data_IF_379865362225
#
_entry.id   IF_379865362225
#
_cell.length_a   1.000
_cell.length_b   1.000
_cell.length_c   1.000
_cell.angle_alpha   90.00
_cell.angle_beta   90.00
_cell.angle_gamma   90.00
#
_symmetry.space_group_name_H-M   'P 1'
#
loop_
_entity.id
_entity.type
_entity.pdbx_description
1 polymer ?
#
# COMPACT_ATOMS: atom_id res chain seq x y z
N UNK A 1 -4.37 12.84 -5.73
CA UNK A 1 -5.30 12.92 -4.95
C UNK A 1 -4.77 11.53 -3.43
N UNK A 2 -5.27 11.47 -2.36
CA UNK A 2 -5.19 10.44 -2.13
C UNK A 2 -6.10 9.16 -2.46
N UNK A 3 -5.45 7.80 -2.17
CA UNK A 3 -6.30 6.80 -2.92
C UNK A 3 -5.72 5.46 -1.78
N UNK A 4 -7.22 4.88 -1.53
CA UNK A 4 -7.50 3.95 -0.53
C UNK A 4 -7.41 2.32 -1.19
N UNK A 5 -6.97 1.10 -0.75
CA UNK A 5 -7.73 -0.23 -0.51
C UNK A 5 -8.27 -0.51 -0.55
N UNK A 6 -9.11 0.19 0.55
CA UNK A 6 -9.89 -0.09 1.43
C UNK A 6 -9.88 -1.77 2.10
N UNK A 7 -10.19 -2.01 2.82
CA UNK A 7 -10.17 -2.92 4.14
C UNK A 7 -9.24 -4.39 2.96
N UNK A 8 -8.39 -4.97 3.83
CA UNK A 8 -8.24 -6.00 3.53
C UNK A 8 -7.75 -6.85 4.55
N UNK A 9 -8.70 -8.47 4.50
CA UNK A 9 -8.06 -9.19 5.20
C UNK A 9 -7.25 -9.77 5.36
N UNK A 10 -6.48 -9.91 6.07
CA UNK A 10 -5.59 -10.28 6.17
C UNK A 10 -4.81 -12.17 7.22
N UNK A 11 -5.81 -12.27 8.10
CA UNK A 11 -6.07 -13.45 8.93
C UNK A 11 -6.73 -14.54 7.82
N UNK A 12 -6.71 -15.62 7.86
CA UNK A 12 -7.40 -16.74 7.03
C UNK A 12 -6.98 -16.83 5.62
N UNK A 13 -5.50 -15.80 5.43
CA UNK A 13 -5.04 -15.44 3.66
C UNK A 13 -4.36 -16.89 3.60
N UNK A 14 -4.14 -17.49 2.26
CA UNK A 14 -2.84 -18.53 1.77
C UNK A 14 -2.16 -17.84 0.54
N UNK A 15 -0.69 -18.14 1.68
CA UNK A 15 0.09 -19.44 1.75
C UNK A 15 0.34 -18.96 3.64
N UNK A 16 0.24 -17.75 3.93
CA UNK A 16 0.32 -17.29 5.59
C UNK A 16 -0.31 -15.77 5.51
N UNK A 17 -0.53 -15.47 6.91
CA UNK A 17 -0.53 -13.91 6.82
C UNK A 17 0.28 -13.10 6.72
N UNK A 18 0.27 -12.17 6.14
CA UNK A 18 0.94 -10.77 5.86
C UNK A 18 1.78 -10.59 6.72
N UNK A 19 3.19 -10.38 7.14
CA UNK A 19 3.81 -8.98 7.75
C UNK A 19 4.33 -8.00 7.85
N UNK A 20 3.91 -7.82 6.32
CA UNK A 20 4.56 -6.47 6.02
C UNK A 20 3.25 -6.20 4.55
N UNK A 21 3.82 -5.07 4.15
CA UNK A 21 2.77 -4.84 2.44
C UNK A 21 3.83 -3.67 1.91
N UNK A 22 4.10 -4.35 0.70
CA UNK A 22 5.00 -3.62 -0.56
C UNK A 22 4.18 -2.98 -1.24
N UNK A 23 4.60 -1.41 -1.47
CA UNK A 23 3.60 -0.63 -2.53
C UNK A 23 4.42 -0.39 -3.38
N UNK A 24 4.17 -0.91 -4.52
CA UNK A 24 4.93 -0.36 -5.74
C UNK A 24 4.01 0.95 -6.74
N UNK A 25 5.07 1.69 -6.77
CA UNK A 25 4.74 3.08 -7.42
C UNK A 25 5.48 3.18 -8.72
N UNK A 26 5.04 3.53 -9.87
CA UNK A 26 5.17 3.80 -10.75
C UNK A 26 5.03 5.68 -11.01
N UNK A 27 5.71 5.63 -11.28
CA UNK A 27 5.90 7.85 -12.14
C UNK A 27 5.78 7.95 -13.58
N UNK A 28 4.82 8.36 -14.00
CA UNK A 28 4.62 8.71 -15.30
C UNK A 28 4.75 10.53 -15.82
N UNK A 29 5.24 10.87 -15.01
CA UNK A 29 5.33 12.58 -14.84
C UNK A 29 6.71 12.86 -15.16
N UNK A 30 6.91 14.09 -15.55
CA UNK A 30 8.23 14.49 -16.34
C UNK A 30 8.90 15.10 -14.70
N UNK A 31 8.26 14.94 -13.97
CA UNK A 31 9.19 15.52 -12.26
C UNK A 31 9.22 14.97 -11.70
N UNK A 32 9.80 14.53 -10.25
CA UNK A 32 9.79 13.56 -9.42
C UNK A 32 8.35 13.69 -8.76
N UNK A 33 7.94 12.17 -8.27
CA UNK A 33 6.41 12.32 -7.66
C UNK A 33 6.89 11.91 -6.20
N UNK A 34 6.08 12.53 -5.45
CA UNK A 34 6.69 12.42 -4.17
C UNK A 34 5.20 11.99 -3.02
N UNK A 35 5.11 11.44 -2.18
CA UNK A 35 3.81 11.74 -1.19
C UNK A 35 4.46 10.90 -0.12
N UNK A 36 3.24 10.51 0.73
CA UNK A 36 3.70 9.44 2.01
C UNK A 36 2.89 8.34 1.80
N UNK A 37 2.76 7.01 2.33
CA UNK A 37 2.21 5.91 2.28
C UNK A 37 1.70 5.70 3.84
N UNK A 38 0.39 5.20 4.19
CA UNK A 38 0.08 4.68 5.72
C UNK A 38 -0.17 3.63 5.43
N UNK A 39 -0.09 2.94 6.58
CA UNK A 39 -0.88 1.37 7.25
C UNK A 39 -2.03 1.62 8.02
N UNK A 40 -3.04 1.32 7.79
CA UNK A 40 -4.32 1.43 9.09
C UNK A 40 -4.42 0.23 9.22
N UNK A 41 -3.98 -0.30 10.94
CA UNK A 41 -5.30 -1.60 11.73
C UNK A 41 -6.56 -1.29 11.11
N UNK A 42 -7.63 -2.21 11.07
CA UNK A 42 -8.81 -2.44 11.09
C UNK A 42 -9.37 -3.36 12.26
N UNK A 43 -10.55 -3.43 12.20
CA UNK A 43 -11.54 -4.30 13.02
C UNK A 43 -11.39 -3.88 14.79
N UNK A 44 -12.81 -2.68 15.10
CA UNK A 44 -12.64 -1.93 15.73
C UNK A 44 -13.50 -0.32 15.33
N UNK A 45 -11.82 0.01 15.35
CA UNK A 45 -11.38 1.59 14.81
C UNK A 45 -10.48 1.53 14.09
N UNK A 46 -10.35 2.29 12.94
CA UNK A 46 -9.29 2.94 12.07
C UNK A 46 -8.20 3.26 13.04
N UNK A 47 -6.97 3.03 12.89
CA UNK A 47 -5.43 3.12 13.37
C UNK A 47 -4.48 3.52 12.64
N UNK A 48 -4.09 4.51 12.59
CA UNK A 48 -2.57 4.24 11.89
C UNK A 48 -1.51 3.85 12.88
N UNK A 49 -1.15 2.81 11.86
CA UNK A 49 0.09 1.42 12.36
C UNK A 49 1.56 1.67 11.79
N UNK A 50 1.33 2.11 10.89
CA UNK A 50 3.17 2.43 10.03
C UNK A 50 2.67 3.53 8.59
N UNK A 51 3.66 4.59 8.46
CA UNK A 51 3.67 5.35 7.92
C UNK A 51 5.34 5.37 6.94
N UNK A 52 5.18 5.61 5.64
CA UNK A 52 6.83 5.87 4.95
C UNK A 52 6.34 6.76 4.10
N UNK A 53 7.66 7.65 3.78
CA UNK A 53 7.32 8.30 2.67
C UNK A 53 8.29 7.82 1.41
N UNK A 54 7.66 8.05 -0.05
CA UNK A 54 8.12 7.98 -0.88
C UNK A 54 8.46 9.04 -1.97
N UNK A 55 9.88 8.68 -2.97
CA UNK A 55 10.19 9.50 -4.00
C UNK A 55 10.37 8.78 -5.12
N UNK A 56 9.76 9.07 -6.29
CA UNK A 56 9.63 7.97 -7.51
C UNK A 56 9.95 9.10 -8.74
N UNK A 57 11.55 9.15 -9.05
CA UNK A 57 12.33 10.21 -9.83
C UNK A 57 11.09 9.89 -11.45
N UNK A 58 11.16 11.23 -12.69
CA UNK A 58 10.39 11.15 -13.54
C UNK A 58 10.63 10.08 -14.35
N UNK A 59 9.44 9.38 -14.61
CA UNK A 59 8.82 7.96 -15.71
C UNK A 59 10.19 6.60 -14.99
N UNK A 60 10.32 6.80 -13.65
CA UNK A 60 10.55 5.55 -12.82
C UNK A 60 9.68 5.15 -11.68
N UNK A 61 9.77 3.82 -11.11
CA UNK A 61 9.17 2.87 -10.33
C UNK A 61 10.00 3.18 -9.54
N UNK A 62 9.20 3.00 -7.79
CA UNK A 62 10.09 2.78 -6.59
C UNK A 62 9.22 2.39 -5.78
N UNK A 63 9.29 1.55 -4.42
CA UNK A 63 8.48 0.62 -3.35
C UNK A 63 9.29 0.92 -2.02
N UNK A 64 7.75 1.11 -1.50
CA UNK A 64 8.07 1.41 0.25
C UNK A 64 7.56 0.24 0.88
N UNK A 65 7.72 -0.57 2.01
CA UNK A 65 7.41 -1.65 2.58
C UNK A 65 7.23 -1.23 4.11
N UNK A 66 5.99 -1.48 4.56
CA UNK A 66 5.57 -1.23 5.54
C UNK A 66 5.00 -2.44 6.68
N UNK A 67 5.35 -2.40 7.61
CA UNK A 67 4.44 -3.68 8.68
C UNK A 67 3.26 -3.26 8.62
N UNK A 68 2.47 -4.34 8.98
CA UNK A 68 0.72 -4.63 9.42
C UNK A 68 0.93 -4.84 10.90
N UNK A 69 1.93 -5.03 11.67
CA UNK A 69 1.46 -5.24 13.12
C UNK A 69 0.61 -6.35 13.37
N UNK A 70 0.95 -7.38 12.94
CA UNK A 70 -0.18 -8.38 12.94
C UNK A 70 -1.65 -8.29 12.85
N UNK A 71 -1.65 -7.20 12.25
CA UNK A 71 -2.89 -6.48 11.98
C UNK A 71 -3.93 -7.86 11.77
N UNK A 72 -5.00 -8.29 12.05
CA UNK A 72 -6.09 -9.12 11.14
C UNK A 72 -6.90 -8.58 9.92
N UNK A 73 -6.98 -7.51 10.27
CA UNK A 73 -7.16 -6.90 8.51
C UNK A 73 -6.50 -5.46 8.60
N UNK A 74 -6.06 -4.92 7.35
CA UNK A 74 -5.30 -3.40 7.18
C UNK A 74 -6.11 -3.08 5.76
N UNK A 75 -5.64 -1.77 5.92
CA UNK A 75 -6.38 -0.54 5.49
C UNK A 75 -4.76 -0.17 4.39
N UNK A 76 -4.57 0.55 3.46
CA UNK A 76 -3.04 0.80 2.91
C UNK A 76 -3.57 2.44 2.32
N UNK A 77 -3.39 3.48 2.51
CA UNK A 77 -3.70 4.70 1.78
C UNK A 77 -2.01 4.98 1.33
N UNK A 78 -2.60 5.74 -0.09
CA UNK A 78 -1.42 6.34 -0.69
C UNK A 78 -1.86 7.78 -1.20
N UNK A 79 -0.92 8.94 -0.46
CA UNK A 79 -1.20 9.98 -0.68
C UNK A 79 0.13 10.58 -1.44
N UNK A 80 -0.47 10.64 -2.63
CA UNK A 80 0.78 11.47 -3.67
C UNK A 80 0.56 12.93 -3.76
N UNK A 81 1.50 13.88 -3.71
CA UNK A 81 1.79 14.92 -3.94
C UNK A 81 1.55 15.63 -5.12
N UNK A 82 1.19 14.82 -6.33
CA UNK A 82 0.34 15.09 -7.94
C UNK A 82 -0.02 13.99 -8.19
N UNK A 83 -1.09 14.56 -9.55
CA UNK A 83 -1.07 12.64 -9.74
C UNK A 83 -0.26 12.42 -11.28
N UNK A 84 -0.61 11.62 -11.78
CA UNK A 84 0.34 10.63 -13.11
C UNK A 84 1.06 9.65 -12.04
N UNK A 85 1.23 9.36 -11.02
CA UNK A 85 1.49 8.12 -10.57
C UNK A 85 0.55 6.50 -10.82
N UNK A 86 0.80 5.61 -10.82
CA UNK A 86 0.47 4.41 -10.54
C UNK A 86 0.95 3.66 -9.87
N UNK A 87 0.23 3.13 -9.01
CA UNK A 87 0.16 1.94 -7.74
C UNK A 87 0.07 0.78 -7.47
N UNK A 88 0.33 -0.12 -7.09
CA UNK A 88 0.00 -1.70 -6.72
C UNK A 88 0.40 -1.74 -5.18
N UNK A 89 -0.37 -2.68 -4.44
CA UNK A 89 -0.26 -3.19 -2.84
C UNK A 89 -0.48 -4.51 -3.14
N UNK A 90 1.02 -5.17 -2.19
CA UNK A 90 0.81 -6.28 -2.39
C UNK A 90 1.22 -6.76 -0.76
N UNK A 91 0.35 -7.82 -0.03
CA UNK A 91 0.40 -8.30 1.06
C UNK A 91 1.78 -9.44 0.88
N UNK A 92 2.45 -9.74 1.84
CA UNK A 92 3.74 -10.28 2.18
C UNK A 92 4.04 -11.09 3.57
N UNK A 93 4.26 -12.73 3.08
CA UNK A 93 4.27 -12.98 4.68
C UNK A 93 5.73 -12.58 5.29
N UNK A 94 6.05 -13.34 5.80
CA UNK A 94 7.67 -13.13 7.21
C UNK A 94 8.83 -13.55 5.92
N UNK A 95 8.18 -14.73 5.37
CA UNK A 95 9.48 -15.30 4.19
C UNK A 95 9.23 -13.89 2.61
N UNK A 96 8.67 -12.89 2.90
CA UNK A 96 8.78 -12.15 1.63
C UNK A 96 8.42 -12.70 0.30
N UNK A 97 7.57 -13.62 0.72
CA UNK A 97 6.12 -13.99 -0.71
C UNK A 97 5.22 -13.44 -0.73
N UNK A 98 4.96 -12.82 -1.59
CA UNK A 98 3.61 -12.49 -2.27
C UNK A 98 2.13 -13.04 -1.59
N UNK A 99 1.22 -12.56 -1.12
CA UNK A 99 0.01 -12.79 -0.82
C UNK A 99 -0.64 -12.54 -1.85
N UNK A 100 -1.16 -13.67 -2.88
CA UNK A 100 -2.14 -13.41 -4.20
C UNK A 100 -2.90 -12.56 -4.37
N UNK A 101 -3.94 -13.41 -3.16
CA UNK A 101 -5.30 -12.83 -2.26
C UNK A 101 -5.12 -11.29 -1.95
N UNK A 102 -4.26 -10.62 -1.49
CA UNK A 102 -3.89 -9.33 -1.20
C UNK A 102 -3.08 -8.49 -1.78
N UNK A 103 -3.44 -8.61 -3.19
CA UNK A 103 -3.13 -7.75 -4.27
C UNK A 103 -4.01 -6.61 -4.99
N UNK A 104 -3.71 -5.67 -4.47
CA UNK A 104 -4.68 -4.53 -5.01
C UNK A 104 -3.83 -3.67 -6.50
N UNK A 105 -4.54 -3.88 -7.50
CA UNK A 105 -3.93 -3.14 -8.88
C UNK A 105 -4.29 -1.04 -8.76
N UNK A 106 -3.61 -0.69 -9.39
CA UNK A 106 -4.10 0.86 -9.38
C UNK A 106 -5.72 0.40 -9.81
N UNK A 107 -6.54 -0.01 -10.89
CA UNK A 107 -7.55 0.33 -10.94
C UNK A 107 -8.59 -0.24 -9.83
N UNK A 108 -8.08 -1.27 -9.00
CA UNK A 108 -8.63 -1.29 -7.65
C UNK A 108 -9.13 -0.35 -6.89
N UNK A 109 -7.88 0.85 -6.82
CA UNK A 109 -7.86 1.92 -5.94
C UNK A 109 -9.00 2.57 -5.71
N UNK A 110 -9.32 3.05 -4.85
CA UNK A 110 -10.46 3.96 -3.94
C UNK A 110 -9.77 5.46 -4.10
N UNK A 111 -10.17 6.68 -4.65
CA UNK A 111 -10.38 8.17 -4.21
C UNK A 111 -10.85 8.25 -2.88
N UNK A 112 -9.80 8.67 -2.34
CA UNK A 112 -10.68 9.30 -0.77
C UNK A 112 -10.55 10.93 -0.84
N UNK A 113 -11.44 11.82 -0.53
CA UNK A 113 -10.98 12.78 -0.11
C UNK A 113 -10.70 13.52 1.38
#
# INVERSE_FOLDING_TARGET
MPLTTGPIENFGNQPANATNVRVKILNRTGGPLTGVVRVFRLNGTRQLISSANFTASANASTFVTLNIGGSPQYEVEIVPNQNGGLYSVYGRTASNVLITAQRVLHSELVQIL
#
